data_IF_195169019942
#
_entry.id   IF_195169019942
#
_cell.length_a   1.000
_cell.length_b   1.000
_cell.length_c   1.000
_cell.angle_alpha   90.00
_cell.angle_beta   90.00
_cell.angle_gamma   90.00
#
_symmetry.space_group_name_H-M   'P 1'
#
loop_
_entity.id
_entity.type
_entity.pdbx_description
1 polymer ?
#
# COMPACT_ATOMS: atom_id res chain seq x y z
N UNK A 1 -19.19 -8.26 -18.04
CA UNK A 1 -20.20 -7.69 -17.67
C UNK A 1 -19.95 -6.38 -16.53
N UNK A 2 -19.69 -5.17 -17.21
CA UNK A 2 -19.31 -4.20 -16.56
C UNK A 2 -20.99 -3.11 -15.78
N UNK A 3 -20.81 -2.61 -15.09
CA UNK A 3 -22.38 -2.17 -14.19
C UNK A 3 -21.68 -0.85 -13.93
N UNK A 4 -22.15 0.23 -14.79
CA UNK A 4 -21.54 1.77 -14.17
C UNK A 4 -22.01 2.16 -12.81
N UNK A 5 -23.38 2.21 -12.90
CA UNK A 5 -23.64 2.80 -11.28
C UNK A 5 -22.68 2.08 -10.28
N UNK A 6 -22.47 0.68 -10.38
CA UNK A 6 -21.70 0.37 -9.04
C UNK A 6 -19.91 0.56 -9.87
N UNK A 7 -19.53 0.63 -10.28
CA UNK A 7 -18.22 1.19 -10.68
C UNK A 7 -18.39 3.10 -10.16
N UNK A 8 -18.74 4.07 -10.72
CA UNK A 8 -18.73 4.73 -10.30
C UNK A 8 -19.29 5.12 -8.85
N UNK A 9 -19.90 4.25 -8.34
CA UNK A 9 -19.94 4.32 -6.57
C UNK A 9 -19.39 4.49 -6.17
N UNK A 10 -18.58 3.21 -6.57
CA UNK A 10 -17.23 2.82 -5.57
C UNK A 10 -16.40 3.29 -6.00
N UNK A 11 -16.22 3.79 -7.12
CA UNK A 11 -14.96 4.70 -7.17
C UNK A 11 -14.72 6.27 -6.61
N UNK A 12 -16.12 6.61 -6.75
CA UNK A 12 -16.38 7.83 -6.06
C UNK A 12 -15.90 7.57 -4.38
N UNK A 13 -16.36 6.71 -3.90
CA UNK A 13 -15.69 6.19 -2.68
C UNK A 13 -14.42 6.02 -2.40
N UNK A 14 -13.43 4.94 -3.33
CA UNK A 14 -12.31 5.35 -3.06
C UNK A 14 -11.78 6.38 -3.05
N UNK A 15 -12.01 7.34 -4.20
CA UNK A 15 -11.38 8.79 -4.19
C UNK A 15 -11.75 9.37 -2.99
N UNK A 16 -13.00 9.41 -2.16
CA UNK A 16 -13.31 10.23 -1.03
C UNK A 16 -12.49 9.32 0.20
N UNK A 17 -12.12 8.06 0.26
CA UNK A 17 -11.03 7.74 1.04
C UNK A 17 -9.51 7.91 1.15
N UNK A 18 -9.07 7.63 -0.24
CA UNK A 18 -7.74 8.23 -0.50
C UNK A 18 -7.35 9.84 -0.04
N UNK A 19 -8.85 10.76 -0.60
CA UNK A 19 -8.88 12.12 -0.46
C UNK A 19 -8.36 12.94 1.11
N UNK A 20 -9.68 11.76 2.03
CA UNK A 20 -9.25 11.87 3.02
C UNK A 20 -7.93 11.71 3.93
N UNK A 21 -7.42 10.56 3.30
CA UNK A 21 -6.00 9.94 4.00
C UNK A 21 -5.14 11.06 3.40
N UNK A 22 -4.95 11.44 2.12
CA UNK A 22 -4.31 12.45 1.82
C UNK A 22 -3.98 13.64 2.53
N UNK A 23 -5.22 14.37 3.21
CA UNK A 23 -5.69 15.26 4.28
C UNK A 23 -5.36 15.11 5.00
N UNK A 24 -5.64 14.12 5.77
CA UNK A 24 -4.79 13.50 7.28
C UNK A 24 -3.30 13.72 7.21
N UNK A 25 -2.75 12.85 6.18
CA UNK A 25 -0.76 13.22 6.12
C UNK A 25 -0.83 14.48 5.69
N UNK A 26 -1.30 15.34 5.39
CA UNK A 26 -0.44 16.73 5.20
C UNK A 26 -0.42 17.68 6.27
N UNK A 27 -0.58 17.14 7.30
CA UNK A 27 -0.52 17.95 8.49
C UNK A 27 0.41 16.61 9.95
N UNK A 28 0.34 15.28 9.34
CA UNK A 28 0.90 14.30 9.94
C UNK A 28 1.91 13.74 9.53
N UNK A 29 3.36 12.94 10.19
CA UNK A 29 3.79 12.46 9.61
C UNK A 29 3.17 10.97 9.35
N UNK A 30 2.50 10.06 10.44
CA UNK A 30 1.70 9.31 9.89
C UNK A 30 0.49 8.89 10.42
N UNK A 31 -0.44 8.34 9.79
CA UNK A 31 -2.44 8.39 10.21
C UNK A 31 -2.50 8.86 11.78
N UNK A 32 -1.74 8.34 12.56
CA UNK A 32 -2.02 8.70 13.72
C UNK A 32 -1.76 9.67 14.86
N UNK A 33 -0.48 10.50 13.75
CA UNK A 33 -0.01 11.32 14.92
C UNK A 33 1.74 11.16 14.03
N UNK A 34 2.71 11.73 15.48
CA UNK A 34 3.91 11.80 14.45
C UNK A 34 4.91 10.20 14.84
N UNK A 35 4.38 8.86 14.96
CA UNK A 35 4.83 7.93 15.63
C UNK A 35 3.95 6.92 14.05
N UNK A 36 5.09 6.07 14.18
CA UNK A 36 4.25 4.61 13.23
C UNK A 36 3.57 4.05 14.24
N UNK A 37 2.41 3.47 14.38
CA UNK A 37 1.46 2.62 14.56
C UNK A 37 1.05 1.59 14.03
N UNK A 38 0.15 0.71 14.98
CA UNK A 38 -0.70 0.00 13.99
C UNK A 38 -1.33 -0.10 12.66
N UNK A 39 -2.36 1.55 13.08
CA UNK A 39 -3.06 2.05 11.87
C UNK A 39 -2.34 2.19 10.85
N UNK A 40 -1.15 2.42 10.47
CA UNK A 40 -0.53 2.47 9.38
C UNK A 40 0.00 0.84 9.11
N UNK A 41 0.41 0.20 9.74
CA UNK A 41 0.21 -1.30 9.18
C UNK A 41 -1.05 -1.66 8.94
N UNK A 42 -2.26 -1.18 9.47
CA UNK A 42 -3.82 -2.28 8.61
C UNK A 42 -3.91 -1.25 7.34
N UNK A 43 -3.33 0.22 6.79
CA UNK A 43 -4.02 1.27 6.00
C UNK A 43 -3.01 0.84 4.77
N UNK A 44 -1.56 0.65 4.99
CA UNK A 44 -0.24 0.80 3.76
C UNK A 44 -0.93 -0.32 3.06
N UNK A 45 -0.81 -1.59 3.52
CA UNK A 45 -1.43 -2.83 2.56
C UNK A 45 -1.99 -2.77 1.70
N UNK A 46 -3.06 -1.65 1.68
CA UNK A 46 -4.18 -1.19 0.76
C UNK A 46 -3.85 -0.06 0.32
N UNK A 47 -4.14 0.84 0.46
CA UNK A 47 -3.88 2.18 0.16
C UNK A 47 -2.70 2.49 0.06
N UNK A 48 -1.06 2.19 0.11
CA UNK A 48 -0.07 2.21 -0.19
C UNK A 48 0.44 2.08 -1.44
N UNK A 49 0.06 0.10 -1.44
CA UNK A 49 -0.23 -0.78 -2.60
C UNK A 49 -0.82 0.17 -3.63
N UNK A 50 -2.20 0.64 -3.66
CA UNK A 50 -2.96 1.10 -4.58
C UNK A 50 -2.46 2.04 -5.38
N UNK A 51 -1.72 3.17 -4.73
CA UNK A 51 -0.99 4.50 -4.71
C UNK A 51 0.31 4.39 -5.78
N UNK A 52 0.64 3.03 -5.26
CA UNK A 52 2.21 2.52 -6.27
C UNK A 52 1.57 1.83 -7.40
N UNK A 53 0.63 2.09 -7.57
CA UNK A 53 -0.15 0.88 -8.70
C UNK A 53 -0.34 -0.62 -8.78
N UNK A 54 0.18 -0.69 -7.92
CA UNK A 54 0.81 -2.52 -7.35
C UNK A 54 -0.87 -3.45 -7.68
N UNK A 55 -2.36 -2.88 -7.41
CA UNK A 55 -3.23 -3.11 -7.29
C UNK A 55 -4.32 -2.85 -8.05
N UNK A 56 -4.73 -3.86 -9.04
CA UNK A 56 -5.92 -3.66 -9.97
C UNK A 56 -6.08 -2.82 -10.85
N UNK A 57 -4.44 -2.29 -11.48
CA UNK A 57 -4.45 -1.54 -12.31
C UNK A 57 -5.23 -0.10 -12.61
N UNK A 58 -5.80 0.03 -11.06
CA UNK A 58 -6.58 1.07 -11.00
C UNK A 58 -6.00 2.69 -10.64
N UNK A 59 -4.53 2.45 -10.97
CA UNK A 59 -3.95 3.95 -10.84
C UNK A 59 -4.50 5.22 -11.40
N UNK A 60 -4.38 4.96 -12.78
CA UNK A 60 -4.97 6.42 -13.39
C UNK A 60 -6.37 6.61 -13.38
N UNK A 61 -6.92 5.34 -13.43
CA UNK A 61 -8.51 5.51 -12.97
C UNK A 61 -9.04 6.32 -11.75
N UNK A 62 -8.15 6.37 -10.79
CA UNK A 62 -8.40 6.89 -9.53
C UNK A 62 -7.39 8.29 -9.53
N UNK A 63 -6.53 8.42 -10.50
CA UNK A 63 -6.12 9.57 -10.44
C UNK A 63 -4.76 9.88 -9.01
N UNK A 64 -4.46 9.12 -9.19
CA UNK A 64 -3.73 8.07 -7.69
C UNK A 64 -2.42 9.54 -7.07
N UNK A 65 -1.64 10.07 -8.36
CA UNK A 65 -0.76 10.93 -8.50
C UNK A 65 -0.92 12.19 -8.01
N UNK A 66 -2.25 12.22 -8.27
CA UNK A 66 -2.92 13.56 -7.16
C UNK A 66 -2.48 13.82 -5.60
N UNK A 67 -2.26 12.47 -5.09
CA UNK A 67 -2.68 12.59 -3.70
C UNK A 67 -0.80 12.06 -3.10
N UNK A 68 0.02 13.59 -2.99
CA UNK A 68 1.15 13.62 -2.81
C UNK A 68 1.48 13.01 -1.47
N UNK A 69 0.54 13.46 -0.68
CA UNK A 69 0.70 13.35 0.65
C UNK A 69 1.15 12.00 0.99
N UNK A 70 -0.05 10.61 0.70
CA UNK A 70 -0.29 9.52 0.61
C UNK A 70 0.85 9.10 0.06
N UNK A 71 1.65 9.31 -1.39
CA UNK A 71 2.36 9.08 -1.65
C UNK A 71 3.66 9.48 -0.63
N UNK A 72 4.05 10.56 -0.07
CA UNK A 72 5.38 10.46 0.77
C UNK A 72 5.12 9.13 1.90
N UNK A 73 3.91 9.56 2.03
CA UNK A 73 3.67 8.20 3.78
C UNK A 73 4.11 6.84 3.03
N UNK A 74 3.47 6.70 2.14
CA UNK A 74 3.48 5.15 1.33
C UNK A 74 5.14 4.98 1.34
N UNK A 75 5.86 5.74 0.34
CA UNK A 75 7.31 5.37 0.49
C UNK A 75 8.28 5.71 1.75
N UNK A 76 7.80 6.40 2.61
CA UNK A 76 8.54 6.26 3.41
C UNK A 76 8.16 5.20 4.57
N UNK A 77 7.31 4.45 4.88
CA UNK A 77 7.12 3.25 5.53
C UNK A 77 7.37 1.95 4.35
N UNK A 78 7.38 2.08 2.75
CA UNK A 78 7.69 0.80 2.28
C UNK A 78 9.43 1.14 2.11
N UNK A 79 10.28 1.73 2.84
CA UNK A 79 11.46 1.73 3.23
C UNK A 79 11.95 0.93 4.40
N UNK A 80 11.25 0.75 5.33
CA UNK A 80 11.02 0.09 6.73
C UNK A 80 11.78 -1.05 6.34
N UNK A 81 12.92 -2.03 6.63
CA UNK A 81 13.24 -3.24 6.68
C UNK A 81 12.11 -4.10 7.19
N UNK A 82 11.66 -4.44 7.76
CA UNK A 82 10.38 -4.87 8.38
C UNK A 82 8.95 -5.22 7.31
N UNK A 83 8.96 -3.78 6.88
CA UNK A 83 7.83 -3.75 5.89
C UNK A 83 8.30 -4.45 4.30
N UNK A 84 9.48 -4.55 3.77
CA UNK A 84 10.06 -5.12 2.83
C UNK A 84 9.94 -6.43 3.19
N UNK A 85 10.11 -6.91 4.00
CA UNK A 85 10.32 -8.33 4.88
C UNK A 85 9.06 -9.25 4.86
N UNK A 86 8.11 -8.38 5.77
CA UNK A 86 6.62 -8.86 5.96
C UNK A 86 5.83 -8.42 4.67
N UNK A 87 5.79 -7.64 3.55
CA UNK A 87 5.04 -7.96 2.09
C UNK A 87 5.28 -8.99 1.45
N UNK A 88 6.06 -10.02 1.58
CA UNK A 88 6.89 -11.28 0.57
C UNK A 88 5.96 -12.11 1.25
N UNK A 89 6.03 -12.63 2.83
CA UNK A 89 4.98 -13.69 2.97
C UNK A 89 4.14 -14.56 2.38
N UNK A 90 3.99 -15.32 2.62
CA UNK A 90 2.86 -15.76 1.66
C UNK A 90 2.03 -15.19 0.30
N UNK A 91 3.17 -14.40 -0.05
CA UNK A 91 2.74 -14.00 -1.27
C UNK A 91 2.82 -14.68 -2.41
N UNK A 92 2.25 -15.15 -3.22
CA UNK A 92 2.34 -15.97 -4.71
C UNK A 92 2.24 -15.52 -5.99
N UNK A 93 2.47 -13.85 -5.63
CA UNK A 93 2.27 -13.22 -7.09
C UNK A 93 3.19 -11.97 -7.00
N UNK A 94 3.60 -11.39 -8.23
CA UNK A 94 4.34 -10.64 -8.36
C UNK A 94 5.48 -10.75 -9.18
N UNK A 95 7.11 -10.28 -8.50
CA UNK A 95 8.25 -10.92 -9.03
C UNK A 95 8.84 -11.95 -8.60
N UNK A 96 9.45 -12.74 -8.66
CA UNK A 96 9.96 -14.03 -7.89
C UNK A 96 10.27 -13.85 -6.71
N UNK A 97 11.88 -12.89 -6.77
CA UNK A 97 12.38 -12.23 -5.76
C UNK A 97 11.58 -11.37 -4.68
N UNK A 98 10.46 -11.27 -4.84
CA UNK A 98 9.42 -10.35 -4.33
C UNK A 98 8.30 -11.79 -3.42
N UNK A 99 8.48 -13.00 -3.35
CA UNK A 99 8.16 -13.97 -3.29
C UNK A 99 8.46 -14.91 -1.72
N UNK A 100 7.89 -14.94 -0.69
CA UNK A 100 8.19 -16.25 -0.08
C UNK A 100 6.97 -16.48 0.87
N UNK A 101 6.76 -17.89 -0.34
CA UNK A 101 5.82 -18.75 -0.01
C UNK A 101 5.36 -19.05 1.79
N UNK A 102 6.12 -19.59 2.19
CA UNK A 102 6.14 -19.73 3.94
C UNK A 102 7.23 -19.11 4.79
N UNK A 103 7.33 -18.76 5.43
CA UNK A 103 8.44 -18.23 6.47
C UNK A 103 8.08 -19.28 7.80
N UNK A 104 9.06 -19.49 8.42
CA UNK A 104 9.14 -20.48 9.29
C UNK A 104 10.76 -20.35 10.62
N UNK A 105 11.28 -19.82 9.27
CA UNK A 105 12.92 -19.45 10.34
C UNK A 105 13.31 -17.90 9.69
N UNK A 106 14.11 -17.00 10.27
CA UNK A 106 14.17 -15.82 10.40
C UNK A 106 15.47 -15.76 8.54
N UNK A 107 15.92 -16.86 8.78
CA UNK A 107 16.97 -17.31 7.86
C UNK A 107 16.53 -17.73 6.41
N UNK A 108 14.82 -17.65 6.27
CA UNK A 108 14.46 -18.39 5.11
C UNK A 108 14.40 -16.64 3.81
N UNK A 109 14.64 -15.60 4.59
CA UNK A 109 15.02 -14.65 3.90
C UNK A 109 16.19 -14.73 3.47
N UNK A 110 17.71 -15.01 3.65
CA UNK A 110 18.33 -14.85 3.39
C UNK A 110 18.68 -15.89 1.53
N UNK A 111 17.54 -16.40 1.31
CA UNK A 111 17.88 -16.82 0.07
C UNK A 111 17.06 -15.56 -1.28
N UNK A 112 16.49 -15.03 -0.89
CA UNK A 112 16.19 -13.83 -1.11
C UNK A 112 17.10 -12.39 -1.56
N UNK A 113 18.06 -12.38 -0.57
CA UNK A 113 19.34 -11.35 -0.94
C UNK A 113 20.70 -12.27 -1.69
N UNK A 114 20.46 -11.70 -3.02
CA UNK A 114 21.13 -11.38 -3.65
C UNK A 114 22.23 -10.29 -4.01
#
# INVERSE_FOLDING_TARGET
>A
MKIEYAIDRFTMEAKRQLDLLNTQLATHEYIAGDEYSIADIAIWPWYGNLVLGLQYEAGEFLDVKSYTHLIRWTETIGKRPAVQRGRIVNKTWGTPEEQLAERHDASDFDRLIK
#
